data_IF_561981028980
#
_entry.id   IF_561981028980
#
_cell.length_a   1.000
_cell.length_b   1.000
_cell.length_c   1.000
_cell.angle_alpha   90.00
_cell.angle_beta   90.00
_cell.angle_gamma   90.00
#
_symmetry.space_group_name_H-M   'P 1'
#
loop_
_entity.id
_entity.type
_entity.pdbx_description
1 polymer ?
#
# COMPACT_ATOMS: atom_id res chain seq x y z
N UNK A 1 -57.53 -14.42 25.15
CA UNK A 1 -56.86 -13.42 25.08
C UNK A 1 -55.21 -14.01 25.50
N UNK A 2 -54.98 -15.20 24.98
CA UNK A 2 -53.52 -15.76 25.09
C UNK A 2 -52.49 -15.65 23.60
N UNK A 3 -53.77 -15.47 22.71
CA UNK A 3 -53.17 -16.13 20.89
C UNK A 3 -52.57 -14.26 20.82
N UNK A 4 -53.08 -12.93 21.38
CA UNK A 4 -52.61 -11.82 21.21
C UNK A 4 -50.99 -11.83 21.83
N UNK A 5 -51.02 -12.27 22.84
CA UNK A 5 -49.13 -12.10 23.42
C UNK A 5 -48.48 -12.85 23.17
N UNK A 6 -48.99 -14.19 22.30
CA UNK A 6 -47.83 -15.08 21.61
C UNK A 6 -47.42 -13.90 20.16
N UNK A 7 -48.61 -13.05 19.65
CA UNK A 7 -47.55 -12.84 17.95
C UNK A 7 -46.85 -11.81 18.54
N UNK A 8 -46.88 -10.57 19.87
CA UNK A 8 -46.31 -9.61 20.12
C UNK A 8 -44.95 -10.16 20.65
N UNK A 9 -44.56 -11.51 21.21
CA UNK A 9 -43.28 -11.70 21.88
C UNK A 9 -42.39 -12.56 20.53
N UNK A 10 -43.32 -12.83 19.65
CA UNK A 10 -42.72 -13.63 18.13
C UNK A 10 -41.88 -12.11 17.13
N UNK A 11 -42.93 -11.05 17.57
CA UNK A 11 -42.47 -9.63 16.55
C UNK A 11 -41.02 -9.58 17.39
N UNK A 12 -40.99 -8.89 18.45
CA UNK A 12 -39.92 -8.50 19.47
C UNK A 12 -38.33 -9.72 18.99
N UNK A 13 -38.86 -10.79 19.02
CA UNK A 13 -37.63 -11.77 18.52
C UNK A 13 -37.20 -11.06 17.40
N UNK A 14 -37.90 -11.28 16.08
CA UNK A 14 -37.78 -11.20 14.55
C UNK A 14 -36.91 -9.85 14.69
N UNK A 15 -37.31 -8.59 15.08
CA UNK A 15 -36.88 -7.43 15.03
C UNK A 15 -35.60 -7.46 15.93
N UNK A 16 -35.13 -8.01 17.23
CA UNK A 16 -34.26 -7.92 18.02
C UNK A 16 -33.30 -8.70 16.88
N UNK A 17 -33.73 -9.51 15.86
CA UNK A 17 -32.99 -10.91 15.28
C UNK A 17 -32.36 -9.80 13.81
N UNK A 18 -32.84 -8.70 13.26
CA UNK A 18 -32.79 -8.08 12.23
C UNK A 18 -31.86 -6.56 12.95
N UNK A 19 -32.15 -6.32 13.91
CA UNK A 19 -31.23 -5.44 14.67
C UNK A 19 -29.30 -6.30 15.10
N UNK A 20 -29.43 -7.66 15.47
CA UNK A 20 -28.37 -7.86 15.42
C UNK A 20 -27.58 -8.01 13.95
N UNK A 21 -28.28 -9.19 12.88
CA UNK A 21 -27.41 -8.76 11.73
C UNK A 21 -27.11 -7.56 11.07
N UNK A 22 -28.14 -6.87 11.25
CA UNK A 22 -27.60 -5.34 10.73
C UNK A 22 -26.15 -4.59 11.31
N UNK A 23 -26.45 -4.97 13.00
CA UNK A 23 -25.26 -4.41 13.60
C UNK A 23 -23.97 -5.63 13.27
N UNK A 24 -23.95 -6.62 13.40
CA UNK A 24 -22.69 -7.56 13.58
C UNK A 24 -22.15 -7.89 11.56
N UNK A 25 -23.29 -7.75 10.70
CA UNK A 25 -22.82 -7.55 9.38
C UNK A 25 -22.32 -5.86 9.07
N UNK A 26 -22.61 -5.02 9.47
CA UNK A 26 -22.20 -3.23 9.40
C UNK A 26 -21.00 -3.49 9.54
N UNK A 27 -20.61 -4.12 11.26
CA UNK A 27 -19.11 -4.25 11.85
C UNK A 27 -18.35 -4.94 10.85
N UNK A 28 -18.63 -6.05 10.33
CA UNK A 28 -17.93 -7.25 9.64
C UNK A 28 -17.24 -6.20 8.05
N UNK A 29 -18.19 -5.74 7.12
CA UNK A 29 -17.95 -5.09 6.59
C UNK A 29 -17.35 -3.82 6.82
N UNK A 30 -17.43 -3.03 7.63
CA UNK A 30 -16.48 -2.33 7.72
C UNK A 30 -15.01 -2.67 8.05
N UNK A 31 -14.89 -3.45 8.79
CA UNK A 31 -13.48 -4.41 8.89
C UNK A 31 -12.85 -4.60 7.85
N UNK A 32 -13.64 -4.94 7.22
CA UNK A 32 -13.12 -5.84 5.11
C UNK A 32 -12.54 -4.76 4.31
N UNK A 33 -13.54 -3.68 4.83
CA UNK A 33 -13.43 -1.85 3.81
C UNK A 33 -11.64 -1.60 4.29
N UNK A 34 -11.43 -1.66 5.44
CA UNK A 34 -10.45 -1.34 6.49
C UNK A 34 -8.69 -2.26 5.86
N UNK A 35 -8.94 -3.66 4.92
CA UNK A 35 -8.19 -4.66 4.80
C UNK A 35 -7.53 -4.00 3.15
N UNK A 36 -8.27 -3.15 2.56
CA UNK A 36 -8.31 -3.00 1.13
C UNK A 36 -7.60 -1.66 0.73
N UNK A 37 -6.49 -1.68 -0.26
CA UNK A 37 -5.63 -0.48 -0.04
C UNK A 37 -6.61 0.69 -0.74
N UNK A 38 -6.21 1.91 -0.56
CA UNK A 38 -7.11 3.04 -0.72
C UNK A 38 -6.59 3.34 -2.53
N UNK A 39 -5.29 3.05 -2.95
CA UNK A 39 -4.90 3.22 -4.21
C UNK A 39 -5.17 2.47 -5.12
N UNK A 40 -4.62 1.28 -4.88
CA UNK A 40 -5.00 -0.11 -5.93
C UNK A 40 -5.78 -1.44 -6.07
N UNK A 41 -6.32 -0.75 -4.69
CA UNK A 41 -7.91 -1.79 -4.98
C UNK A 41 -7.37 -2.91 -4.36
N UNK A 42 -6.63 -3.44 -3.72
CA UNK A 42 -5.89 -5.03 -3.55
C UNK A 42 -5.76 -4.92 -1.87
N UNK A 43 -5.45 -5.92 -1.39
CA UNK A 43 -5.61 -6.41 -0.02
C UNK A 43 -4.49 -5.94 0.37
N UNK A 44 -4.36 -5.75 1.86
CA UNK A 44 -3.39 -5.07 2.40
C UNK A 44 -2.83 -6.16 3.38
N UNK A 45 -1.60 -6.45 2.84
CA UNK A 45 -0.74 -7.70 3.80
C UNK A 45 -0.31 -6.84 5.00
N UNK A 46 -0.59 -7.30 6.25
CA UNK A 46 -0.52 -7.05 7.62
C UNK A 46 1.35 -6.67 7.65
N UNK A 47 2.07 -7.31 7.23
CA UNK A 47 3.43 -6.85 7.30
C UNK A 47 3.76 -6.10 5.92
N UNK A 48 3.16 -5.42 5.70
CA UNK A 48 3.18 -4.22 4.12
C UNK A 48 2.30 -3.38 4.70
N UNK A 49 1.63 -3.22 5.61
CA UNK A 49 0.73 -2.01 5.74
C UNK A 49 1.55 -0.60 6.14
N UNK A 50 0.40 0.65 5.32
CA UNK A 50 1.48 1.71 6.03
C UNK A 50 0.26 2.90 5.82
N UNK A 51 0.72 3.45 6.84
CA UNK A 51 -0.64 4.42 7.10
C UNK A 51 -0.14 5.96 6.81
N UNK A 52 -0.67 6.87 6.13
CA UNK A 52 -0.38 8.08 5.62
C UNK A 52 -1.89 9.07 6.14
N UNK A 53 -1.89 10.29 5.94
CA UNK A 53 -2.88 10.88 6.52
C UNK A 53 -2.81 12.13 4.97
N UNK A 54 -4.08 12.58 4.96
CA UNK A 54 -4.54 13.70 3.78
C UNK A 54 -5.63 14.88 5.10
N UNK A 55 -4.64 15.58 5.68
CA UNK A 55 -5.24 16.82 6.22
C UNK A 55 -5.71 15.90 7.12
N UNK A 56 -6.99 15.58 7.68
CA UNK A 56 -7.86 14.72 8.59
C UNK A 56 -7.55 13.28 8.47
N UNK A 57 -7.72 13.24 7.05
CA UNK A 57 -8.12 11.90 6.34
C UNK A 57 -7.03 10.97 7.00
N UNK A 58 -7.35 9.81 7.18
CA UNK A 58 -6.63 8.87 7.36
C UNK A 58 -6.38 8.05 6.04
N UNK A 59 -5.66 7.52 5.78
CA UNK A 59 -5.00 6.53 4.52
C UNK A 59 -4.71 5.11 4.80
N UNK A 60 -5.22 4.29 4.35
CA UNK A 60 -4.20 3.12 4.41
C UNK A 60 -3.93 2.50 3.19
N UNK A 61 -2.90 2.10 2.74
CA UNK A 61 -2.44 1.40 1.63
C UNK A 61 -1.36 0.35 1.84
N UNK A 62 -1.60 -1.00 0.86
CA UNK A 62 -0.71 -1.65 0.48
C UNK A 62 1.01 -1.65 0.93
N UNK A 63 1.63 -0.90 0.75
CA UNK A 63 3.06 -0.55 0.70
C UNK A 63 3.03 0.97 0.35
N UNK A 64 4.40 1.22 0.90
CA UNK A 64 5.07 2.28 0.63
C UNK A 64 4.98 3.00 -1.02
N UNK A 65 5.23 2.17 -1.94
CA UNK A 65 5.21 2.43 -3.00
C UNK A 65 3.76 2.98 -3.88
N UNK A 66 2.97 2.19 -2.89
CA UNK A 66 1.66 3.13 -3.41
C UNK A 66 0.86 4.67 -3.31
N UNK A 67 1.52 4.98 -1.89
CA UNK A 67 1.71 6.26 -1.50
C UNK A 67 2.20 7.25 -2.40
N UNK A 68 3.55 6.69 -2.67
CA UNK A 68 4.42 7.54 -3.35
C UNK A 68 4.07 7.88 -4.94
N UNK A 69 3.47 6.68 -5.15
CA UNK A 69 2.99 6.81 -6.89
C UNK A 69 1.00 7.30 -6.72
N UNK A 70 0.84 7.35 -5.83
CA UNK A 70 -0.58 7.95 -5.41
C UNK A 70 -0.64 9.77 -5.58
N UNK A 71 0.67 10.09 -4.93
CA UNK A 71 0.89 11.45 -5.18
C UNK A 71 1.41 12.01 -6.16
N UNK A 72 2.03 11.16 -7.16
CA UNK A 72 2.70 11.37 -8.35
C UNK A 72 1.25 11.33 -9.33
N UNK A 73 0.36 11.08 -8.62
CA UNK A 73 -1.31 11.12 -9.87
C UNK A 73 -2.23 12.29 -9.23
N UNK A 74 -1.32 12.86 -7.78
CA UNK A 74 -2.28 14.10 -8.00
C UNK A 74 -2.98 13.72 -6.48
N UNK A 75 -2.94 12.44 -5.95
CA UNK A 75 -3.40 12.39 -4.46
C UNK A 75 -2.66 13.20 -3.35
N UNK A 76 -3.74 14.05 -2.58
CA UNK A 76 -3.23 14.73 -1.62
C UNK A 76 -2.62 13.85 -0.43
N UNK A 77 -1.40 13.32 -0.37
CA UNK A 77 -0.87 12.99 0.90
C UNK A 77 0.10 13.91 1.52
N UNK A 78 -0.22 14.17 2.79
CA UNK A 78 0.03 15.42 3.72
C UNK A 78 1.28 14.66 4.47
N UNK A 79 1.88 13.80 5.17
CA UNK A 79 2.66 12.59 5.40
C UNK A 79 1.92 11.26 5.89
N UNK A 80 3.74 10.23 5.59
CA UNK A 80 3.44 8.54 6.14
C UNK A 80 3.73 8.85 7.28
N UNK A 81 2.55 8.33 8.39
CA UNK A 81 2.30 8.91 9.58
C UNK A 81 3.27 7.37 10.55
N UNK A 82 2.96 5.86 9.38
CA UNK A 82 3.86 4.81 9.87
C UNK A 82 4.09 3.93 8.78
N UNK A 83 5.04 3.49 8.83
CA UNK A 83 5.10 1.88 8.10
C UNK A 83 5.35 0.66 8.78
N UNK A 84 5.38 -0.68 7.81
CA UNK A 84 5.38 -1.83 9.40
C UNK A 84 6.26 -2.68 8.95
N UNK A 85 7.17 -3.15 10.06
CA UNK A 85 8.17 -4.14 9.56
C UNK A 85 7.72 -5.14 8.78
N UNK A 86 8.70 -5.68 8.09
CA UNK A 86 8.07 -7.09 6.90
C UNK A 86 8.46 -7.88 8.19
N UNK A 87 9.34 -8.45 8.52
CA UNK A 87 9.53 -9.34 9.65
C UNK A 87 8.77 -9.67 10.58
N UNK A 88 8.56 -8.65 11.57
CA UNK A 88 7.82 -8.66 12.61
C UNK A 88 6.23 -8.29 12.71
N UNK A 89 6.09 -7.72 11.58
CA UNK A 89 4.81 -7.03 11.50
C UNK A 89 4.36 -5.82 12.39
N UNK A 90 5.61 -5.01 12.43
CA UNK A 90 5.10 -3.99 14.16
C UNK A 90 5.22 -2.80 13.15
N UNK A 91 4.59 -1.55 14.17
CA UNK A 91 4.52 -0.48 13.24
C UNK A 91 5.92 0.25 13.93
N UNK A 92 6.52 1.19 12.45
CA UNK A 92 7.73 2.00 12.37
C UNK A 92 7.35 3.64 12.32
N UNK A 93 8.14 4.24 12.62
CA UNK A 93 8.33 5.56 12.19
C UNK A 93 9.02 5.54 11.27
N UNK A 94 8.17 5.97 9.46
CA UNK A 94 9.26 5.98 8.55
C UNK A 94 10.02 6.09 8.93
N UNK A 95 10.86 7.49 9.02
CA UNK A 95 12.13 8.12 9.37
C UNK A 95 13.63 7.21 10.24
N UNK A 96 12.79 6.09 10.44
CA UNK A 96 13.42 4.99 11.60
C UNK A 96 13.61 3.86 10.67
N UNK A 97 12.69 3.74 9.71
CA UNK A 97 13.18 2.36 8.76
C UNK A 97 14.13 2.29 8.11
N UNK A 98 14.72 1.42 7.68
CA UNK A 98 15.38 1.65 6.40
C UNK A 98 14.82 0.19 5.33
N UNK A 99 14.49 0.31 3.88
CA UNK A 99 13.88 0.44 2.82
C UNK A 99 14.73 -0.97 2.25
N UNK A 100 13.98 -1.81 1.50
CA UNK A 100 14.49 -2.46 0.34
C UNK A 100 13.60 -2.02 -0.46
N UNK A 101 14.11 -1.31 -1.82
CA UNK A 101 13.35 -0.95 -2.92
C UNK A 101 14.19 -2.28 -4.28
N UNK A 102 12.93 -2.94 -4.84
CA UNK A 102 13.13 -3.29 -6.20
C UNK A 102 13.21 -5.07 -5.66
N UNK A 103 12.87 -5.52 -4.78
CA UNK A 103 12.80 -6.82 -4.37
C UNK A 103 11.65 -7.71 -5.24
N UNK A 104 12.37 -9.01 -5.24
CA UNK A 104 10.91 -9.67 -5.86
C UNK A 104 10.29 -9.87 -5.32
N UNK A 105 10.30 -9.59 -3.58
CA UNK A 105 9.49 -9.98 -2.49
C UNK A 105 8.50 -9.01 -2.60
N UNK A 106 7.24 -8.55 -3.31
CA UNK A 106 6.17 -7.88 -4.03
C UNK A 106 4.77 -8.82 -3.69
N UNK A 107 4.08 -8.78 -2.24
CA UNK A 107 3.02 -9.71 -2.30
C UNK A 107 2.07 -9.06 -2.76
N UNK A 108 1.85 -7.72 -3.01
CA UNK A 108 0.73 -6.81 -2.93
C UNK A 108 0.71 -6.33 -5.04
N UNK A 109 2.38 -7.22 -5.32
CA UNK A 109 2.43 -7.24 -6.55
C UNK A 109 0.79 -7.90 -7.78
N UNK A 110 0.45 -7.73 -8.62
CA UNK A 110 -0.57 -8.47 -9.22
C UNK A 110 -0.23 -9.83 -9.82
N UNK A 111 1.09 -9.69 -10.14
CA UNK A 111 1.72 -11.23 -10.76
C UNK A 111 3.25 -10.78 -9.75
N UNK A 112 3.87 -12.67 -9.66
CA UNK A 112 4.98 -12.96 -9.01
C UNK A 112 6.27 -11.60 -10.03
N UNK A 113 6.76 -11.25 -9.62
CA UNK A 113 7.70 -10.66 -9.76
C UNK A 113 9.16 -11.96 -10.25
N UNK A 114 9.70 -11.56 -11.51
CA UNK A 114 10.70 -12.51 -12.02
C UNK A 114 11.76 -12.32 -12.13
N UNK A 115 13.16 -12.98 -11.75
CA UNK A 115 14.07 -12.48 -11.94
C UNK A 115 15.07 -12.44 -13.02
N UNK A 116 15.62 -11.99 -13.60
CA UNK A 116 16.56 -12.26 -14.82
C UNK A 116 18.08 -12.91 -13.95
N UNK A 117 18.73 -13.78 -14.65
CA UNK A 117 20.14 -14.02 -14.93
C UNK A 117 21.18 -13.57 -13.71
N UNK A 118 20.60 -11.95 -14.04
CA UNK A 118 21.61 -10.88 -13.29
C UNK A 118 21.20 -10.33 -11.90
N UNK A 119 20.08 -11.44 -11.54
CA UNK A 119 19.34 -10.74 -10.12
C UNK A 119 18.72 -9.63 -10.00
N UNK A 120 18.18 -8.83 -11.44
CA UNK A 120 17.83 -7.66 -11.28
C UNK A 120 16.08 -8.00 -11.36
N UNK A 121 15.60 -7.86 -11.02
CA UNK A 121 13.74 -7.42 -11.20
C UNK A 121 13.28 -7.38 -12.46
N UNK A 122 12.45 -8.51 -13.41
CA UNK A 122 12.11 -8.23 -14.42
C UNK A 122 10.76 -7.49 -14.82
N UNK A 123 11.00 -6.32 -15.34
CA UNK A 123 8.91 -5.81 -14.68
C UNK A 123 8.29 -6.05 -16.28
N UNK A 124 7.64 -7.03 -16.61
CA UNK A 124 6.97 -7.11 -17.91
C UNK A 124 5.83 -6.71 -17.70
N UNK A 125 5.11 -5.61 -17.18
CA UNK A 125 4.28 -4.69 -17.09
C UNK A 125 4.10 -3.77 -15.80
N UNK A 126 3.23 -2.79 -16.37
CA UNK A 126 3.23 -1.38 -15.71
C UNK A 126 2.15 -2.18 -14.31
N UNK A 127 2.96 -2.07 -12.56
CA UNK A 127 2.40 -2.23 -11.49
C UNK A 127 1.89 -1.37 -10.62
N UNK A 128 1.02 -0.87 -9.85
CA UNK A 128 1.40 0.35 -8.95
C UNK A 128 2.28 -0.27 -7.73
N UNK A 129 2.28 -1.24 -7.64
CA UNK A 129 3.26 -1.89 -6.52
C UNK A 129 4.53 -1.85 -6.75
N UNK A 130 5.10 -2.06 -8.15
CA UNK A 130 6.30 -1.88 -8.50
C UNK A 130 7.35 -0.74 -8.88
N UNK A 131 8.42 -0.90 -8.48
CA UNK A 131 8.91 -1.65 -8.09
C UNK A 131 8.88 -2.03 -6.44
N UNK A 132 8.96 -2.92 -5.94
CA UNK A 132 8.51 -3.08 -4.26
C UNK A 132 9.44 -2.14 -3.60
N UNK A 133 8.70 -1.95 -2.44
CA UNK A 133 9.37 -1.18 -1.51
C UNK A 133 8.29 -1.77 0.09
N UNK A 134 9.71 -2.51 0.89
CA UNK A 134 10.07 -3.01 2.11
C UNK A 134 10.00 -2.34 3.07
N UNK A 135 9.66 -2.50 4.10
CA UNK A 135 10.64 -1.58 5.09
C UNK A 135 10.73 -2.53 6.28
N UNK A 136 11.98 -2.20 6.95
CA UNK A 136 12.62 -3.05 8.01
C UNK A 136 12.90 -1.85 9.26
N UNK A 137 12.93 -2.73 10.53
CA UNK A 137 13.40 -2.15 11.63
C UNK A 137 15.02 -1.72 11.38
N UNK A 138 15.52 -3.08 11.70
CA UNK A 138 16.97 -3.09 11.26
C UNK A 138 17.77 -2.97 9.79
N UNK A 139 18.79 -2.23 9.70
CA UNK A 139 19.90 -2.14 8.12
C UNK A 139 19.56 -3.39 8.44
N UNK A 140 20.53 -4.22 8.85
CA UNK A 140 21.37 -5.56 8.76
C UNK A 140 20.18 -6.91 8.38
N UNK A 141 19.06 -6.32 8.89
CA UNK A 141 17.80 -7.57 8.46
C UNK A 141 17.53 -6.77 7.09
N UNK A 142 17.55 -5.66 6.55
CA UNK A 142 17.40 -5.17 4.90
C UNK A 142 18.08 -5.59 4.02
N UNK A 143 19.92 -5.89 4.80
CA UNK A 143 21.01 -6.10 3.94
C UNK A 143 20.75 -7.51 3.66
N UNK A 144 20.75 -8.79 4.68
CA UNK A 144 20.18 -9.95 4.56
C UNK A 144 19.20 -10.09 3.39
N UNK A 145 17.94 -9.27 3.93
CA UNK A 145 17.02 -9.54 3.14
C UNK A 145 16.86 -9.06 1.61
N UNK A 146 17.89 -8.11 1.23
CA UNK A 146 18.50 -7.89 -0.28
C UNK A 146 18.97 -8.81 -0.69
N UNK A 147 20.26 -9.22 -0.08
CA UNK A 147 21.12 -10.27 -0.53
C UNK A 147 20.23 -11.84 -1.32
N UNK A 148 19.40 -12.00 -0.59
CA UNK A 148 18.56 -13.44 -1.12
C UNK A 148 17.50 -12.69 -2.15
N UNK A 149 16.81 -11.64 -2.05
CA UNK A 149 15.41 -11.09 -2.43
C UNK A 149 15.92 -10.58 -3.55
N UNK A 150 16.87 -9.77 -3.90
CA UNK A 150 17.50 -8.67 -4.89
C UNK A 150 17.23 -7.22 -3.89
N UNK A 151 16.97 -6.17 -5.05
CA UNK A 151 16.89 -4.76 -4.16
C UNK A 151 17.59 -4.05 -3.63
N UNK A 152 17.72 -2.78 -3.53
CA UNK A 152 18.44 -1.98 -3.27
C UNK A 152 18.13 -1.11 -1.92
N UNK A 153 19.23 -0.81 -0.71
CA UNK A 153 18.77 -1.12 0.51
C UNK A 153 18.60 1.08 0.56
N UNK A 154 17.68 1.85 1.31
CA UNK A 154 17.85 2.64 0.80
C UNK A 154 16.67 3.49 2.05
N UNK A 155 17.04 4.95 2.47
CA UNK A 155 16.69 5.37 3.13
C UNK A 155 15.50 6.36 3.05
N UNK A 156 14.34 6.40 3.67
CA UNK A 156 12.59 7.24 3.41
C UNK A 156 13.65 8.52 1.86
N UNK A 157 14.26 9.35 2.74
CA UNK A 157 14.76 10.53 2.09
C UNK A 157 15.42 10.10 0.51
N UNK A 158 16.11 8.65 0.43
CA UNK A 158 16.38 8.78 -1.05
C UNK A 158 15.36 8.25 -1.59
N UNK A 159 14.41 7.31 -1.21
CA UNK A 159 12.92 6.49 -2.09
C UNK A 159 12.59 8.24 -2.32
N UNK A 160 12.33 9.25 -1.78
CA UNK A 160 11.32 10.59 -2.39
C UNK A 160 11.73 11.19 -3.32
N UNK A 161 13.33 11.36 -2.92
CA UNK A 161 14.52 12.40 -3.88
C UNK A 161 14.37 11.69 -5.37
N UNK A 162 14.64 9.98 -5.66
CA UNK A 162 14.69 9.37 -6.75
C UNK A 162 13.40 9.82 -7.39
N UNK A 163 12.10 9.47 -6.54
CA UNK A 163 10.59 9.64 -6.93
C UNK A 163 10.44 11.23 -7.31
N UNK A 164 10.85 12.30 -6.98
CA UNK A 164 10.50 13.95 -7.67
C UNK A 164 12.02 13.77 -9.01
N UNK A 165 12.68 13.10 -8.68
CA UNK A 165 13.69 12.90 -9.99
C UNK A 165 13.11 12.23 -11.34
N UNK A 166 12.16 11.27 -11.15
CA UNK A 166 11.48 10.66 -12.58
C UNK A 166 10.50 11.43 -12.63
N UNK A 167 9.77 12.52 -12.12
CA UNK A 167 9.01 13.34 -12.55
C UNK A 167 9.49 14.91 -13.12
N UNK A 168 11.09 15.38 -13.49
CA UNK A 168 11.20 16.11 -13.81
C UNK A 168 10.69 15.98 -14.96
N UNK A 169 9.91 16.78 -16.15
CA UNK A 169 9.91 16.35 -17.50
C UNK A 169 11.39 16.82 -18.33
N UNK A 170 11.52 15.34 -19.17
CA UNK A 170 12.90 15.79 -20.24
C UNK A 170 12.38 17.02 -20.61
N UNK A 171 12.63 17.94 -20.65
CA UNK A 171 12.72 18.77 -21.81
C UNK A 171 13.68 18.65 -22.63
N UNK A 172 12.90 17.52 -23.59
CA UNK A 172 14.43 17.21 -24.68
C UNK A 172 13.65 17.85 -25.75
N UNK A 173 12.71 19.08 -25.87
CA UNK A 173 13.44 19.83 -27.26
C UNK A 173 14.85 20.99 -27.49
N UNK A 174 15.41 20.64 -27.66
CA UNK A 174 16.95 21.21 -28.17
C UNK A 174 15.84 21.00 -29.61
N UNK A 175 15.75 22.14 -30.51
CA UNK A 175 15.41 22.37 -31.81
C UNK A 175 16.14 21.99 -32.69
N UNK A 176 15.64 20.69 -33.73
CA UNK A 176 16.47 20.87 -34.86
C UNK A 176 16.00 21.85 -36.00
N UNK A 177 16.83 22.89 -36.09
CA UNK A 177 16.45 24.13 -37.03
C UNK A 177 16.02 23.40 -37.86
N UNK A 178 14.79 23.59 -38.73
CA UNK A 178 13.89 23.40 -40.11
C UNK A 178 14.61 23.90 -41.01
N UNK A 179 15.38 22.96 -42.01
CA UNK A 179 16.25 23.52 -43.31
C UNK A 179 14.91 23.56 -44.14
N UNK A 180 14.97 25.19 -44.70
CA UNK A 180 14.07 25.35 -45.74
C UNK A 180 14.52 25.32 -46.79
N UNK A 181 14.17 25.28 -48.15
CA UNK A 181 14.83 24.83 -49.32
C UNK A 181 14.73 25.99 -49.82
#
# INVERSE_FOLDING_TARGET
>A
MTVIRKQSIVGVFVLAGLVAVAYYGGKRWAASSKEICQFCQRHIHQNMRVIATSGSKRIEACCLRCILTGEQQGATVTKVASVTDYLSAQTLAPEHATYVEGSDAAPCAAAPVRREEQQEPLMMAFDRCLPSVVAFRDRDEAERFSRRHGGRVLRLQDLTAKISKQQAPTDSRTGEPAARP
#
